data_IF_074545502140
#
_entry.id   IF_074545502140
#
_cell.length_a   1.000
_cell.length_b   1.000
_cell.length_c   1.000
_cell.angle_alpha   90.00
_cell.angle_beta   90.00
_cell.angle_gamma   90.00
#
_symmetry.space_group_name_H-M   'P 1'
#
loop_
_entity.id
_entity.type
_entity.pdbx_description
1 polymer ?
#
# COMPACT_ATOMS: atom_id res chain seq x y z
N UNK A 1 -23.14 -26.41 10.66
CA UNK A 1 -22.60 -25.41 9.87
C UNK A 1 -23.17 -23.75 10.04
N UNK A 2 -22.34 -23.46 10.80
CA UNK A 2 -22.27 -21.86 11.02
C UNK A 2 -21.93 -20.69 9.74
N UNK A 3 -22.34 -20.73 8.39
CA UNK A 3 -22.42 -20.03 7.29
C UNK A 3 -21.41 -18.34 8.00
N UNK A 4 -20.20 -18.77 7.54
CA UNK A 4 -19.16 -17.39 7.33
C UNK A 4 -19.99 -16.28 6.44
N UNK A 5 -20.58 -15.17 7.23
CA UNK A 5 -21.39 -14.42 6.97
C UNK A 5 -20.42 -13.17 6.56
N UNK A 6 -19.89 -13.36 7.54
CA UNK A 6 -18.46 -12.17 7.14
C UNK A 6 -17.89 -12.06 5.50
N UNK A 7 -17.51 -13.30 5.30
CA UNK A 7 -16.72 -13.46 3.88
C UNK A 7 -17.53 -12.65 2.51
N UNK A 8 -19.20 -13.01 2.90
CA UNK A 8 -19.85 -12.73 1.63
C UNK A 8 -19.96 -11.04 1.46
N UNK A 9 -19.94 -9.97 2.17
CA UNK A 9 -20.31 -8.83 2.37
C UNK A 9 -18.45 -7.86 1.53
N UNK A 10 -17.75 -8.65 1.70
CA UNK A 10 -16.61 -8.03 0.92
C UNK A 10 -16.31 -7.93 -0.76
N UNK A 11 -17.37 -8.69 -1.39
CA UNK A 11 -17.76 -9.02 -2.90
C UNK A 11 -18.84 -8.40 -3.67
N UNK A 12 -19.66 -8.21 -2.36
CA UNK A 12 -21.32 -7.60 -2.69
C UNK A 12 -20.89 -5.94 -3.18
N UNK A 13 -20.18 -5.36 -2.88
CA UNK A 13 -20.39 -4.04 -3.00
C UNK A 13 -20.24 -3.08 -4.66
N UNK A 14 -21.02 -2.71 -5.26
CA UNK A 14 -20.95 -2.38 -6.87
C UNK A 14 -19.92 -1.57 -6.94
N UNK A 15 -18.78 -1.59 -7.97
CA UNK A 15 -17.95 -0.31 -8.10
C UNK A 15 -18.10 0.94 -7.37
N UNK A 16 -19.00 1.58 -8.26
CA UNK A 16 -19.80 2.68 -8.15
C UNK A 16 -20.01 3.78 -6.31
N UNK A 17 -20.04 2.50 -5.38
CA UNK A 17 -20.03 2.75 -4.49
C UNK A 17 -19.47 3.09 -3.38
N UNK A 18 -18.93 4.05 -3.34
CA UNK A 18 -17.78 4.67 -1.74
C UNK A 18 -18.24 3.66 -0.81
N UNK A 19 -17.18 2.93 -0.43
CA UNK A 19 -17.23 2.62 1.10
C UNK A 19 -16.28 2.93 2.17
N UNK A 20 -17.04 3.78 3.05
CA UNK A 20 -16.26 4.07 3.98
C UNK A 20 -15.15 3.50 5.05
N UNK A 21 -13.86 3.67 4.99
CA UNK A 21 -13.07 2.76 5.56
C UNK A 21 -13.71 3.28 7.62
N UNK A 22 -12.58 2.63 8.53
CA UNK A 22 -13.34 3.00 10.08
C UNK A 22 -12.74 4.19 10.82
N UNK A 23 -11.64 4.80 9.66
CA UNK A 23 -11.14 6.12 10.19
C UNK A 23 -12.06 7.03 9.74
N UNK A 24 -12.21 6.80 8.31
CA UNK A 24 -13.46 8.01 7.71
C UNK A 24 -14.62 8.13 8.11
N UNK A 25 -14.91 6.98 8.49
CA UNK A 25 -16.29 7.09 9.35
C UNK A 25 -16.68 7.47 10.73
N UNK A 26 -15.11 7.68 11.21
CA UNK A 26 -15.30 8.51 12.73
C UNK A 26 -15.08 10.13 12.38
N UNK A 27 -14.24 9.93 11.25
CA UNK A 27 -14.41 11.80 10.92
C UNK A 27 -15.60 12.12 10.56
N UNK A 28 -16.58 11.35 9.69
CA UNK A 28 -17.56 11.76 9.40
C UNK A 28 -18.37 12.01 10.30
N UNK A 29 -18.96 11.25 11.30
CA UNK A 29 -19.53 11.00 12.67
C UNK A 29 -19.28 12.47 13.13
N UNK A 30 -18.12 12.83 13.42
CA UNK A 30 -17.64 13.83 14.16
C UNK A 30 -17.75 15.56 13.34
N UNK A 31 -17.99 14.94 12.26
CA UNK A 31 -18.57 16.62 11.78
C UNK A 31 -19.83 16.90 11.36
N UNK A 32 -20.15 15.91 11.29
CA UNK A 32 -21.93 15.75 11.43
C UNK A 32 -22.40 16.46 12.77
N UNK A 33 -21.62 15.62 13.52
CA UNK A 33 -22.31 16.56 14.98
C UNK A 33 -21.61 17.79 15.23
N UNK A 34 -20.76 17.98 14.52
CA UNK A 34 -19.87 19.74 14.78
C UNK A 34 -20.84 20.81 14.03
N UNK A 35 -21.36 20.03 13.02
CA UNK A 35 -21.70 21.11 12.09
C UNK A 35 -23.03 20.81 11.40
N UNK A 36 -24.08 19.76 12.18
CA UNK A 36 -25.64 20.00 11.91
C UNK A 36 -25.40 19.09 10.18
N UNK A 37 -24.37 19.30 9.28
CA UNK A 37 -24.80 19.09 8.09
C UNK A 37 -25.20 17.44 7.85
N UNK A 38 -25.60 17.25 6.92
CA UNK A 38 -26.13 15.75 5.99
C UNK A 38 -24.65 15.50 5.38
N UNK A 39 -23.77 14.21 5.30
CA UNK A 39 -23.02 13.31 4.78
C UNK A 39 -22.69 14.14 3.05
N UNK A 40 -23.95 14.14 2.65
CA UNK A 40 -23.95 14.94 0.78
C UNK A 40 -23.17 16.35 0.74
N UNK A 41 -23.52 17.20 1.91
CA UNK A 41 -23.63 18.38 2.21
C UNK A 41 -22.13 18.81 2.72
N UNK A 42 -21.82 17.45 3.66
CA UNK A 42 -20.13 18.20 3.33
C UNK A 42 -19.32 17.38 2.69
N UNK A 43 -19.63 16.27 1.38
CA UNK A 43 -18.70 16.27 1.08
C UNK A 43 -18.54 17.09 -0.59
N UNK A 44 -19.37 18.37 -0.31
CA UNK A 44 -19.70 19.39 -1.29
C UNK A 44 -18.58 20.56 -0.75
N UNK A 45 -18.29 20.95 0.27
CA UNK A 45 -17.96 21.80 0.63
C UNK A 45 -16.28 20.97 1.08
N UNK A 46 -15.12 22.04 0.38
CA UNK A 46 -13.77 21.34 0.39
C UNK A 46 -12.87 21.02 1.06
N UNK A 47 -13.42 22.05 2.29
CA UNK A 47 -12.44 22.02 3.80
C UNK A 47 -12.66 20.57 4.17
N UNK A 48 -14.43 20.67 4.40
CA UNK A 48 -14.69 18.63 5.04
C UNK A 48 -14.35 17.42 4.11
N UNK A 49 -14.48 17.59 2.87
CA UNK A 49 -14.03 16.96 1.70
C UNK A 49 -12.14 16.45 2.11
N UNK A 50 -11.43 17.07 2.01
CA UNK A 50 -9.89 16.91 1.93
C UNK A 50 -9.81 16.47 3.92
N UNK A 51 -10.83 16.82 4.84
CA UNK A 51 -10.48 16.37 6.07
C UNK A 51 -10.84 14.93 5.90
N UNK A 52 -12.28 14.54 5.79
CA UNK A 52 -12.43 13.37 4.97
C UNK A 52 -11.65 11.79 4.39
N UNK A 53 -10.88 12.81 3.33
CA UNK A 53 -9.79 12.39 2.53
C UNK A 53 -7.83 11.83 3.09
N UNK A 54 -8.07 13.02 4.11
CA UNK A 54 -7.27 12.61 5.24
C UNK A 54 -7.27 11.96 6.00
N UNK A 55 -8.32 11.36 6.75
CA UNK A 55 -8.85 10.72 7.87
C UNK A 55 -8.52 8.88 6.84
N UNK A 56 -9.56 9.13 4.81
CA UNK A 56 -9.21 7.71 4.67
C UNK A 56 -7.86 7.30 4.59
N UNK A 57 -6.66 8.09 4.10
CA UNK A 57 -5.05 7.90 4.01
C UNK A 57 -4.71 7.65 5.17
N UNK A 58 -5.17 7.77 6.39
CA UNK A 58 -4.66 7.80 7.94
C UNK A 58 -5.14 6.15 8.22
N UNK A 59 -6.25 5.86 7.98
CA UNK A 59 -6.45 4.42 8.08
C UNK A 59 -6.30 3.61 7.12
N UNK A 60 -6.11 4.31 6.28
CA UNK A 60 -5.41 3.28 4.86
C UNK A 60 -3.66 3.07 5.39
N UNK A 61 -3.56 2.36 6.31
CA UNK A 61 -2.25 2.43 6.90
C UNK A 61 -1.38 2.33 5.50
N UNK A 62 -0.40 3.19 5.42
CA UNK A 62 0.99 2.61 4.39
C UNK A 62 1.64 1.72 5.46
N UNK A 63 1.19 0.83 5.07
CA UNK A 63 2.54 0.03 5.91
C UNK A 63 3.70 0.37 5.83
N UNK A 64 3.72 1.04 6.85
CA UNK A 64 5.26 1.83 7.23
C UNK A 64 6.72 1.23 6.81
N UNK A 65 6.86 0.73 5.75
CA UNK A 65 7.55 0.38 5.27
C UNK A 65 9.22 1.38 5.07
N UNK A 66 10.12 0.61 5.64
CA UNK A 66 11.40 1.46 5.95
C UNK A 66 11.83 1.43 4.03
N UNK A 67 12.59 2.09 3.68
CA UNK A 67 13.19 2.42 2.29
C UNK A 67 13.92 0.81 2.14
N UNK A 68 14.31 -0.03 2.50
CA UNK A 68 15.00 -0.90 2.33
C UNK A 68 13.86 -2.27 1.94
N UNK A 69 13.02 -2.65 3.35
CA UNK A 69 11.51 -3.21 2.67
C UNK A 69 11.02 -2.77 1.36
N UNK A 70 10.78 -1.36 1.00
CA UNK A 70 10.23 -0.66 -0.40
C UNK A 70 11.11 -1.71 -1.24
N UNK A 71 12.63 -1.60 -0.92
CA UNK A 71 13.53 -1.87 -2.03
C UNK A 71 13.32 -3.13 -2.18
N UNK A 72 13.41 -4.03 -0.94
CA UNK A 72 13.15 -5.68 -1.21
C UNK A 72 11.68 -6.09 -2.17
N UNK A 73 10.40 -5.74 -2.09
CA UNK A 73 9.71 -5.59 -2.64
C UNK A 73 9.35 -5.20 -4.16
N UNK A 74 10.06 -3.81 -4.14
CA UNK A 74 10.90 -3.64 -5.87
C UNK A 74 11.27 -4.86 -6.53
N UNK A 75 12.58 -5.23 -5.62
CA UNK A 75 13.47 -6.02 -6.37
C UNK A 75 12.89 -7.76 -6.83
N UNK A 76 12.24 -7.95 -5.60
CA UNK A 76 11.10 -9.34 -5.75
C UNK A 76 10.39 -9.10 -6.83
N UNK A 77 9.57 -7.98 -7.26
CA UNK A 77 8.42 -7.97 -7.93
C UNK A 77 9.09 -7.88 -9.66
N UNK A 78 10.49 -7.28 -9.45
CA UNK A 78 11.06 -7.44 -10.96
C UNK A 78 11.16 -8.69 -11.19
N UNK A 79 12.04 -9.33 -9.75
CA UNK A 79 12.28 -11.35 -10.35
C UNK A 79 10.93 -11.71 -10.86
N UNK A 80 9.80 -11.42 -10.01
CA UNK A 80 8.82 -12.62 -10.30
C UNK A 80 7.97 -11.65 -11.74
N UNK A 81 8.09 -11.12 -12.37
CA UNK A 81 7.45 -10.47 -13.33
C UNK A 81 8.49 -10.32 -14.64
N UNK A 82 9.61 -10.00 -14.53
CA UNK A 82 10.74 -9.97 -15.73
C UNK A 82 10.72 -11.12 -16.60
N UNK A 83 10.22 -11.42 -17.44
CA UNK A 83 10.42 -12.47 -18.76
C UNK A 83 11.76 -12.75 -19.03
N UNK A 84 12.56 -11.90 -18.63
CA UNK A 84 14.00 -12.13 -18.84
C UNK A 84 14.61 -13.14 -17.89
N UNK A 85 14.03 -13.16 -16.62
CA UNK A 85 14.32 -14.02 -15.43
C UNK A 85 14.27 -15.31 -15.15
N UNK A 86 15.16 -16.37 -14.94
CA UNK A 86 14.88 -17.58 -15.04
C UNK A 86 14.35 -17.69 -14.00
N UNK A 87 13.62 -17.34 -13.17
CA UNK A 87 13.10 -17.32 -11.67
C UNK A 87 11.21 -16.87 -12.20
N UNK A 88 11.32 -16.13 -13.40
CA UNK A 88 9.38 -15.87 -13.46
C UNK A 88 8.54 -16.70 -13.33
N UNK A 89 7.44 -16.12 -13.10
CA UNK A 89 5.95 -16.96 -12.98
C UNK A 89 6.78 -18.20 -11.92
N UNK A 90 7.87 -17.83 -10.92
CA UNK A 90 7.50 -19.10 -10.18
C UNK A 90 7.08 -18.19 -8.49
N UNK A 91 6.98 -19.42 -7.23
CA UNK A 91 6.36 -18.85 -6.03
C UNK A 91 7.80 -18.07 -5.39
N UNK A 92 7.36 -17.19 -4.61
CA UNK A 92 8.37 -16.39 -3.86
C UNK A 92 9.32 -17.28 -3.06
N UNK A 93 8.52 -17.91 -2.53
CA UNK A 93 9.51 -19.08 -1.64
C UNK A 93 10.28 -20.54 -2.36
N UNK A 94 10.12 -20.01 -4.30
CA UNK A 94 10.85 -20.92 -4.85
C UNK A 94 12.18 -21.07 -4.39
N UNK A 95 13.35 -22.14 -4.52
CA UNK A 95 14.69 -21.60 -3.97
C UNK A 95 15.35 -21.08 -4.97
N UNK A 96 15.03 -21.00 -6.00
CA UNK A 96 15.85 -20.46 -7.51
C UNK A 96 15.49 -18.79 -7.06
N UNK A 97 14.18 -18.12 -6.99
CA UNK A 97 13.92 -16.80 -6.53
C UNK A 97 14.49 -16.69 -5.31
N UNK A 98 14.93 -17.29 -4.25
CA UNK A 98 14.93 -16.81 -3.07
C UNK A 98 17.00 -16.81 -3.50
N UNK A 99 17.83 -17.87 -4.25
CA UNK A 99 19.09 -17.10 -4.38
C UNK A 99 19.33 -15.80 -5.67
N UNK A 100 18.33 -16.08 -6.34
CA UNK A 100 18.51 -14.61 -6.96
C UNK A 100 18.06 -12.86 -6.45
N UNK A 101 17.40 -13.54 -5.45
CA UNK A 101 16.88 -12.51 -5.03
C UNK A 101 17.78 -11.83 -4.11
N UNK A 102 18.66 -12.94 -3.35
CA UNK A 102 19.89 -12.67 -2.52
C UNK A 102 21.26 -12.14 -3.40
N UNK A 103 21.45 -12.86 -4.43
CA UNK A 103 22.11 -12.32 -5.33
C UNK A 103 22.16 -10.91 -5.86
N UNK A 104 20.66 -10.07 -5.72
CA UNK A 104 20.44 -9.06 -6.43
C UNK A 104 20.56 -8.09 -5.26
N UNK A 105 20.05 -8.12 -4.17
CA UNK A 105 20.50 -7.39 -2.94
C UNK A 105 21.74 -7.11 -2.60
N UNK A 106 22.82 -8.25 -2.31
CA UNK A 106 24.25 -8.11 -2.22
C UNK A 106 25.00 -7.23 -3.46
N UNK A 107 24.36 -7.35 -4.72
CA UNK A 107 25.40 -6.57 -5.58
C UNK A 107 24.54 -4.79 -5.02
N UNK A 108 23.08 -4.59 -4.96
CA UNK A 108 23.02 -3.40 -4.66
C UNK A 108 23.43 -2.78 -3.44
N UNK A 109 23.96 -3.88 -2.48
CA UNK A 109 24.53 -3.38 -1.05
C UNK A 109 25.96 -2.97 -1.63
N UNK A 110 26.68 -3.55 -2.33
CA UNK A 110 28.04 -3.75 -3.12
C UNK A 110 28.43 -2.33 -3.72
N UNK A 111 27.11 -1.85 -4.86
CA UNK A 111 26.89 -0.98 -5.10
C UNK A 111 26.78 0.56 -4.57
N UNK A 112 25.99 -0.09 -3.77
CA UNK A 112 25.70 1.32 -2.57
C UNK A 112 26.78 2.00 -1.95
N UNK A 113 27.75 0.66 -1.10
CA UNK A 113 28.99 0.85 -0.97
C UNK A 113 30.34 1.98 -1.49
N UNK A 114 30.16 1.37 -3.08
CA UNK A 114 30.93 2.26 -3.94
C UNK A 114 30.09 3.32 -4.44
N UNK A 115 29.06 3.95 -3.99
CA UNK A 115 28.37 5.38 -4.41
C UNK A 115 28.55 6.07 -3.23
N UNK A 116 29.55 5.70 -1.97
CA UNK A 116 29.86 6.64 -1.20
C UNK A 116 31.52 7.00 -1.66
N UNK A 117 31.88 6.69 -2.64
CA UNK A 117 32.82 7.65 -3.71
C UNK A 117 32.71 8.40 -5.07
N UNK A 118 31.17 8.25 -4.89
CA UNK A 118 30.55 8.89 -5.98
C UNK A 118 29.80 10.78 -6.00
N UNK A 119 28.78 10.66 -4.25
CA UNK A 119 28.74 11.90 -3.86
C UNK A 119 29.65 12.87 -2.60
N UNK A 120 29.93 12.50 -3.34
CA UNK A 120 31.97 13.35 -2.35
C UNK A 120 32.08 14.27 -3.80
N UNK A 121 31.67 15.10 -4.78
CA UNK A 121 31.90 15.82 -5.77
C UNK A 121 30.90 16.74 -6.17
N UNK A 122 30.46 17.33 -5.48
CA UNK A 122 29.71 18.78 -5.59
C UNK A 122 30.37 19.85 -4.68
#
# INVERSE_FOLDING_TARGET
>A
MQSDDRYRRKHSVRPEVHVLNKAEAKTLRRLMAKTGLVEKELRQHKKYRKELSEAQKAGANPINRTPEEKLEIKVMRRLLKDPKSPCCGLAKEHPLVQKEFKARMRLLEQMGQNSLSRWRYI
#
